data_IF_629928070914
#
_entry.id   IF_629928070914
#
_cell.length_a   1.000
_cell.length_b   1.000
_cell.length_c   1.000
_cell.angle_alpha   90.00
_cell.angle_beta   90.00
_cell.angle_gamma   90.00
#
_symmetry.space_group_name_H-M   'P 1'
#
loop_
_entity.id
_entity.type
_entity.pdbx_description
1 polymer ?
#
# COMPACT_ATOMS: atom_id res chain seq x y z
N UNK A 1 -15.68 -20.72 -4.33
CA UNK A 1 -14.72 -18.81 -3.74
C UNK A 1 -13.41 -18.93 -4.77
N UNK A 2 -13.42 -17.72 -5.31
CA UNK A 2 -12.21 -17.13 -6.38
C UNK A 2 -11.41 -17.17 -5.19
N UNK A 3 -9.88 -18.01 -5.53
CA UNK A 3 -8.72 -17.51 -5.31
C UNK A 3 -8.75 -15.99 -5.24
N UNK A 4 -8.75 -15.56 -4.26
CA UNK A 4 -8.18 -14.20 -4.08
C UNK A 4 -6.55 -14.25 -4.64
N UNK A 5 -5.96 -13.38 -5.38
CA UNK A 5 -4.88 -12.91 -6.33
C UNK A 5 -3.83 -13.07 -5.28
N UNK A 6 -4.40 -12.61 -3.86
CA UNK A 6 -3.22 -11.76 -2.91
C UNK A 6 -3.88 -11.73 -1.77
N UNK A 7 -4.26 -13.07 -1.12
CA UNK A 7 -4.71 -13.89 0.06
C UNK A 7 -4.86 -13.15 1.64
N UNK A 8 -3.29 -12.49 1.35
CA UNK A 8 -3.09 -11.96 2.84
C UNK A 8 -3.32 -10.59 2.88
N UNK A 9 -3.57 -9.98 2.08
CA UNK A 9 -4.01 -8.95 1.18
C UNK A 9 -3.58 -7.50 1.80
N UNK A 10 -1.89 -7.47 1.98
CA UNK A 10 -1.28 -6.45 2.89
C UNK A 10 -1.51 -5.16 2.41
N UNK A 11 -1.26 -4.95 1.57
CA UNK A 11 -1.08 -3.88 -0.08
C UNK A 11 -2.47 -3.36 0.19
N UNK A 12 -3.55 -3.97 -0.01
CA UNK A 12 -5.12 -3.75 0.49
C UNK A 12 -5.41 -2.98 1.83
N UNK A 13 -4.98 -3.45 2.86
CA UNK A 13 -5.10 -3.13 3.84
C UNK A 13 -4.24 -1.86 3.98
N UNK A 14 -2.68 -1.76 3.54
CA UNK A 14 -2.37 -0.27 3.73
C UNK A 14 -3.08 0.49 2.98
N UNK A 15 -3.83 0.42 1.63
CA UNK A 15 -4.26 1.29 0.98
C UNK A 15 -5.75 1.69 1.92
N UNK A 16 -6.02 1.02 3.06
CA UNK A 16 -7.54 1.64 3.50
C UNK A 16 -7.04 2.21 4.65
N UNK A 17 -6.08 1.86 5.30
CA UNK A 17 -5.50 2.18 6.33
C UNK A 17 -4.71 4.06 5.83
N UNK A 18 -4.75 4.33 4.55
CA UNK A 18 -4.78 5.96 3.61
C UNK A 18 -6.16 6.30 3.39
N UNK A 19 -6.62 5.33 3.31
CA UNK A 19 -7.99 6.02 3.29
C UNK A 19 -8.65 6.83 4.64
N UNK A 20 -8.52 5.81 5.68
CA UNK A 20 -8.85 6.53 7.54
C UNK A 20 -7.51 7.52 7.58
N UNK A 21 -6.86 8.02 7.75
CA UNK A 21 -5.42 8.08 8.05
C UNK A 21 -5.39 9.43 7.73
N UNK A 22 -6.20 10.51 6.76
CA UNK A 22 -6.54 11.77 6.21
C UNK A 22 -5.14 12.13 5.63
N UNK A 23 -4.35 11.48 5.12
CA UNK A 23 -2.71 11.89 4.84
C UNK A 23 -2.95 12.45 2.99
N UNK A 24 -1.92 13.02 2.64
CA UNK A 24 -1.78 13.72 1.17
C UNK A 24 -1.25 12.67 0.48
N UNK A 25 -1.88 12.90 -1.07
CA UNK A 25 -1.30 11.75 -1.93
C UNK A 25 -0.02 12.77 -2.71
N UNK A 26 1.18 12.45 -1.45
CA UNK A 26 2.63 13.12 -2.24
C UNK A 26 3.14 12.41 -0.88
N UNK A 27 4.56 12.45 -1.29
CA UNK A 27 5.77 11.76 -0.80
C UNK A 27 5.69 12.01 1.04
N UNK A 28 5.57 13.40 1.40
CA UNK A 28 5.35 13.16 2.85
C UNK A 28 4.18 12.24 3.76
N UNK A 29 3.17 12.48 2.85
CA UNK A 29 1.72 11.80 3.56
C UNK A 29 2.09 10.12 3.09
N UNK A 30 2.51 9.67 2.23
CA UNK A 30 3.41 8.09 2.05
C UNK A 30 4.31 7.72 3.08
N UNK A 31 5.38 9.06 3.44
CA UNK A 31 5.93 8.79 4.56
C UNK A 31 5.65 8.32 6.03
N UNK A 32 4.23 9.41 6.05
CA UNK A 32 3.72 9.35 7.63
C UNK A 32 2.56 8.56 7.49
N UNK A 33 2.30 7.95 6.32
CA UNK A 33 1.60 6.53 6.34
C UNK A 33 2.29 5.51 7.07
N UNK A 34 3.41 5.29 6.01
CA UNK A 34 4.33 4.15 6.16
C UNK A 34 4.54 4.05 7.85
N UNK A 35 5.12 5.10 8.34
CA UNK A 35 6.01 5.23 10.08
C UNK A 35 4.24 5.06 10.81
N UNK A 36 3.12 5.19 10.92
CA UNK A 36 2.05 5.36 11.27
C UNK A 36 1.23 3.55 11.39
N UNK A 37 1.83 3.01 9.61
CA UNK A 37 0.88 1.73 9.47
C UNK A 37 2.27 0.44 10.30
N UNK A 38 3.39 1.09 10.48
CA UNK A 38 4.53 0.23 11.50
C UNK A 38 4.37 0.74 13.04
N UNK A 39 3.70 1.62 13.53
CA UNK A 39 3.42 1.93 15.14
C UNK A 39 2.18 1.09 15.11
N UNK A 40 1.23 1.28 14.27
CA UNK A 40 0.13 0.67 14.65
C UNK A 40 0.01 -1.28 14.60
N UNK A 41 0.47 -2.17 13.80
CA UNK A 41 0.67 -3.11 12.78
C UNK A 41 1.68 -3.76 13.26
N UNK A 42 3.06 -2.73 13.98
CA UNK A 42 4.52 -3.92 14.21
C UNK A 42 5.55 -3.72 12.62
N UNK A 43 6.32 -3.87 12.77
CA UNK A 43 7.36 -4.49 11.81
C UNK A 43 7.57 -5.47 11.28
N UNK A 44 6.86 -6.52 12.05
CA UNK A 44 6.18 -7.75 10.92
C UNK A 44 5.50 -7.55 10.16
N UNK A 45 4.64 -7.39 10.22
CA UNK A 45 3.40 -6.78 9.39
C UNK A 45 3.79 -6.02 8.05
N UNK A 46 4.35 -4.79 8.50
CA UNK A 46 5.40 -4.19 7.35
C UNK A 46 6.35 -4.99 6.67
N UNK A 47 6.70 -5.90 7.01
CA UNK A 47 7.93 -6.43 5.87
C UNK A 47 7.34 -7.79 5.34
N UNK A 48 6.37 -8.00 5.66
CA UNK A 48 5.40 -8.78 5.14
C UNK A 48 4.71 -8.29 3.40
N UNK A 49 3.81 -7.22 3.97
CA UNK A 49 3.48 -5.79 3.02
C UNK A 49 4.86 -5.51 1.59
N UNK A 50 6.00 -5.45 2.28
CA UNK A 50 7.05 -5.16 1.79
C UNK A 50 7.49 -6.17 0.54
N UNK A 51 6.93 -7.28 1.13
CA UNK A 51 7.43 -8.48 -0.01
C UNK A 51 6.32 -8.85 -0.43
N UNK A 52 5.24 -8.54 -0.36
CA UNK A 52 3.67 -8.20 -1.17
C UNK A 52 4.02 -7.30 -2.40
N UNK A 53 4.49 -5.93 -2.34
CA UNK A 53 4.71 -4.98 -2.62
C UNK A 53 5.73 -5.60 -3.96
N UNK A 54 6.93 -5.93 -3.47
CA UNK A 54 8.26 -6.67 -4.34
C UNK A 54 6.86 -7.52 -5.85
N UNK A 55 6.14 -8.31 -4.99
CA UNK A 55 5.34 -9.38 -5.63
C UNK A 55 4.55 -8.66 -7.03
N UNK A 56 3.56 -7.52 -6.27
CA UNK A 56 2.89 -6.86 -7.12
C UNK A 56 3.66 -6.46 -8.00
N UNK A 57 4.96 -5.92 -7.85
CA UNK A 57 5.88 -5.03 -8.82
C UNK A 57 6.54 -5.92 -10.08
N UNK A 58 7.27 -7.17 -9.62
CA UNK A 58 7.59 -8.44 -10.13
C UNK A 58 6.53 -8.65 -11.80
N UNK A 59 4.67 -8.99 -11.09
CA UNK A 59 3.64 -9.27 -11.79
C UNK A 59 3.19 -8.06 -12.82
N UNK A 60 3.36 -6.89 -12.54
CA UNK A 60 3.00 -5.76 -13.22
C UNK A 60 1.62 -5.58 -12.76
N UNK A 61 0.99 -6.16 -11.83
CA UNK A 61 -0.37 -5.88 -11.25
C UNK A 61 -0.89 -4.93 -10.51
N UNK A 62 -0.60 -3.33 -10.52
CA UNK A 62 -0.96 -2.28 -10.30
C UNK A 62 -2.83 -1.94 -10.48
N UNK A 63 -3.12 -2.41 -12.37
CA UNK A 63 -4.02 -1.79 -12.63
C UNK A 63 -5.29 -2.57 -11.39
N UNK A 64 -4.80 -3.86 -10.60
CA UNK A 64 -5.48 -4.92 -9.51
C UNK A 64 -5.67 -3.90 -8.22
N UNK A 65 -5.00 -3.83 -8.11
CA UNK A 65 -4.94 -1.95 -7.08
C UNK A 65 -5.60 -1.00 -6.79
N UNK A 66 -5.62 -0.22 -8.51
CA UNK A 66 -6.39 0.96 -8.82
C UNK A 66 -7.83 0.61 -8.73
N UNK A 67 -8.48 -0.64 -9.03
CA UNK A 67 -9.42 -0.78 -9.32
C UNK A 67 -9.65 -0.90 -7.28
N UNK A 68 -9.11 -1.51 -6.56
CA UNK A 68 -9.50 -1.53 -5.27
C UNK A 68 -9.09 -0.23 -4.47
N UNK A 69 -8.59 0.10 -4.98
CA UNK A 69 -8.11 1.67 -4.31
C UNK A 69 -9.88 2.34 -4.37
N UNK A 70 -10.46 2.54 -5.42
CA UNK A 70 -12.22 2.91 -5.79
C UNK A 70 -12.60 2.29 -4.95
N UNK A 71 -13.09 1.13 -4.03
CA UNK A 71 -13.68 0.67 -3.16
C UNK A 71 -13.33 1.21 -1.69
N UNK A 72 -12.46 1.77 -1.73
CA UNK A 72 -12.00 2.97 -0.54
C UNK A 72 -12.79 4.19 -0.95
N UNK A 73 -13.19 4.24 -2.02
CA UNK A 73 -13.35 6.10 -2.22
C UNK A 73 -11.96 7.03 -2.54
N UNK A 74 -11.06 6.63 -1.92
CA UNK A 74 -9.56 7.34 -2.61
C UNK A 74 -9.62 8.11 -3.76
N UNK A 75 -9.86 9.57 -4.06
CA UNK A 75 -9.84 10.25 -5.30
C UNK A 75 -8.61 10.26 -5.39
N UNK A 76 -8.31 9.91 -6.61
CA UNK A 76 -6.70 10.50 -7.50
C UNK A 76 -5.17 9.46 -6.72
N UNK A 77 -5.90 7.86 -6.40
CA UNK A 77 -5.13 7.67 -6.03
C UNK A 77 -5.12 6.53 -7.28
N UNK A 78 -3.71 6.90 -8.19
CA UNK A 78 -3.86 6.24 -9.83
C UNK A 78 -2.55 5.58 -9.38
N UNK A 79 -2.80 4.36 -10.40
CA UNK A 79 -1.54 3.23 -10.52
C UNK A 79 0.06 4.37 -10.27
N UNK A 80 0.08 5.61 -10.47
CA UNK A 80 1.07 6.50 -10.59
C UNK A 80 1.55 6.43 -8.96
N UNK A 81 0.20 6.76 -8.36
CA UNK A 81 0.28 7.07 -7.13
C UNK A 81 0.50 5.99 -6.35
N UNK A 82 -0.55 5.12 -6.48
CA UNK A 82 0.28 3.85 -5.93
C UNK A 82 1.78 3.04 -6.08
N UNK A 83 2.11 3.40 -7.27
CA UNK A 83 3.34 3.22 -7.26
C UNK A 83 4.44 4.03 -6.35
N UNK A 84 4.26 4.87 -6.20
CA UNK A 84 4.87 6.27 -5.60
C UNK A 84 4.65 5.95 -3.80
N UNK A 85 3.48 5.46 -3.53
CA UNK A 85 2.97 5.00 -2.63
C UNK A 85 3.85 3.48 -1.97
N UNK A 86 3.98 2.63 -2.66
CA UNK A 86 5.06 1.65 -2.77
C UNK A 86 6.08 2.09 -2.45
N UNK A 87 6.68 2.82 -3.51
CA UNK A 87 8.00 2.93 -3.25
C UNK A 87 8.78 3.54 -2.07
N UNK A 88 7.79 4.57 -1.48
CA UNK A 88 8.42 4.93 -0.47
C UNK A 88 8.05 4.03 0.98
N UNK A 89 7.21 3.29 1.30
CA UNK A 89 7.33 1.74 1.95
C UNK A 89 8.46 1.12 2.15
N UNK A 90 9.20 0.86 0.66
CA UNK A 90 9.94 -0.15 0.47
C UNK A 90 11.38 0.46 1.06
N UNK A 91 11.67 2.05 0.44
CA UNK A 91 12.55 2.78 1.09
C UNK A 91 12.55 2.94 2.60
N UNK A 92 11.27 3.32 3.39
CA UNK A 92 11.31 3.33 4.80
C UNK A 92 11.61 1.61 5.36
N UNK A 93 11.21 0.78 5.19
CA UNK A 93 12.03 -0.28 5.29
C UNK A 93 12.95 -1.24 5.78
N UNK A 94 13.47 -0.23 4.63
CA UNK A 94 15.68 -0.75 4.71
C UNK A 94 16.38 0.14 5.38
N UNK A 95 15.47 1.04 5.92
CA UNK A 95 16.13 2.13 7.18
C UNK A 95 16.22 1.41 8.58
#
# INVERSE_FOLDING_TARGET
MEEEKYPENYFEHYIACFSSTHQTLNQAGFENLAKLYIEIEGSDEFSELINEIELIKENDDWAYFEERARDFEIQGLTVVKLKEMAEVAIKIGME
#
